data_IF_566916481196
#
_entry.id   IF_566916481196
#
_cell.length_a   1.000
_cell.length_b   1.000
_cell.length_c   1.000
_cell.angle_alpha   90.00
_cell.angle_beta   90.00
_cell.angle_gamma   90.00
#
_symmetry.space_group_name_H-M   'P 1'
#
loop_
_entity.id
_entity.type
_entity.pdbx_description
1 polymer ?
#
# COMPACT_ATOMS: atom_id res chain seq x y z
N UNK A 1 8.52 -23.07 16.14
CA UNK A 1 7.52 -22.45 15.13
C UNK A 1 7.89 -21.01 15.62
N UNK A 2 8.86 -20.90 13.91
CA UNK A 2 9.17 -19.36 13.78
C UNK A 2 7.98 -18.70 13.49
N UNK A 3 7.74 -17.88 14.11
CA UNK A 3 7.07 -17.26 14.19
C UNK A 3 7.79 -15.61 13.80
N UNK A 4 7.53 -15.75 12.13
CA UNK A 4 8.16 -14.54 11.35
C UNK A 4 7.25 -13.69 12.04
N UNK A 5 7.79 -12.89 13.01
CA UNK A 5 7.60 -11.27 13.27
C UNK A 5 7.56 -10.30 11.44
N UNK A 6 6.99 -10.87 10.86
CA UNK A 6 6.88 -9.93 9.20
C UNK A 6 6.92 -8.68 9.47
N UNK A 7 7.65 -7.95 9.74
CA UNK A 7 7.62 -6.95 10.09
C UNK A 7 6.32 -6.40 9.25
N UNK A 8 5.59 -5.29 9.93
CA UNK A 8 4.20 -4.53 9.93
C UNK A 8 4.52 -3.89 8.42
N UNK A 9 4.33 -4.01 7.53
CA UNK A 9 4.03 -3.97 6.22
C UNK A 9 3.16 -3.08 6.09
N UNK A 10 3.18 -1.89 5.35
CA UNK A 10 1.98 -1.24 4.87
C UNK A 10 1.94 -0.91 3.16
N UNK A 11 1.04 -0.49 2.63
CA UNK A 11 0.88 -0.44 1.62
C UNK A 11 -0.60 0.74 1.10
N UNK A 12 -0.16 1.29 0.11
CA UNK A 12 -1.35 2.30 -0.05
C UNK A 12 -2.19 1.94 -1.79
N UNK A 13 -2.72 1.40 -1.96
CA UNK A 13 -3.81 1.32 -3.25
C UNK A 13 -4.60 2.04 -3.21
N UNK A 14 -4.60 2.98 -4.35
CA UNK A 14 -5.68 3.76 -5.34
C UNK A 14 -6.99 3.00 -5.74
N UNK A 15 -7.98 3.15 -5.29
CA UNK A 15 -9.36 2.70 -5.25
C UNK A 15 -9.73 3.16 -7.30
N UNK A 16 -10.87 2.43 -7.35
CA UNK A 16 -11.51 2.77 -8.99
C UNK A 16 -11.65 4.45 -8.40
N UNK A 17 -12.26 5.12 -7.49
CA UNK A 17 -12.85 6.25 -7.19
C UNK A 17 -11.97 7.16 -6.88
N UNK A 18 -10.59 7.12 -7.30
CA UNK A 18 -9.01 7.87 -7.57
C UNK A 18 -8.59 7.77 -5.78
N UNK A 19 -9.71 7.80 -5.14
CA UNK A 19 -8.74 7.98 -3.31
C UNK A 19 -7.65 6.84 -3.38
N UNK A 20 -6.77 6.93 -2.18
CA UNK A 20 -6.21 5.99 -1.93
C UNK A 20 -6.18 5.50 -0.45
N UNK A 21 -6.06 4.07 -0.19
CA UNK A 21 -6.10 3.81 1.31
C UNK A 21 -4.73 3.35 1.51
N UNK A 22 -4.91 2.98 2.96
CA UNK A 22 -3.30 2.43 3.68
C UNK A 22 -4.01 1.17 4.30
N UNK A 23 -3.27 -0.02 3.63
CA UNK A 23 -3.61 -1.60 4.32
C UNK A 23 -2.50 -2.00 4.69
N UNK A 24 -2.60 -2.73 5.91
CA UNK A 24 -1.59 -4.01 6.36
C UNK A 24 -1.36 -4.53 5.54
N UNK A 25 0.18 -5.63 5.65
CA UNK A 25 -0.01 -6.85 5.03
C UNK A 25 -0.77 -7.52 5.37
N UNK A 26 -1.19 -7.68 6.40
CA UNK A 26 -2.23 -8.97 6.92
C UNK A 26 -3.65 -8.57 6.63
N UNK A 27 -4.43 -7.60 6.34
CA UNK A 27 -5.24 -6.70 6.38
C UNK A 27 -6.04 -6.40 4.34
N UNK A 28 -4.98 -6.77 3.81
CA UNK A 28 -4.77 -6.94 2.68
C UNK A 28 -5.92 -7.86 1.94
N UNK A 29 -6.71 -7.52 1.28
CA UNK A 29 -8.37 -8.25 0.92
C UNK A 29 -6.90 -9.03 -0.70
N UNK A 30 -6.88 -10.54 -0.20
CA UNK A 30 -6.50 -11.41 -1.20
C UNK A 30 -5.72 -11.82 -2.47
N UNK A 31 -5.31 -10.56 -2.70
CA UNK A 31 -4.58 -10.45 -3.59
C UNK A 31 -2.99 -9.76 -3.51
N UNK A 32 -2.01 -10.58 -2.92
CA UNK A 32 -0.81 -10.55 -3.27
C UNK A 32 -0.41 -11.78 -2.87
N UNK A 33 -0.39 -12.66 -4.41
CA UNK A 33 0.61 -13.96 -4.22
C UNK A 33 2.06 -12.99 -4.53
N UNK A 34 2.83 -13.19 -3.61
CA UNK A 34 4.08 -12.21 -3.62
C UNK A 34 5.07 -12.79 -4.57
N UNK A 35 4.79 -13.22 -6.11
CA UNK A 35 5.56 -13.76 -6.75
C UNK A 35 5.18 -13.19 -8.32
N UNK A 36 4.81 -12.05 -8.15
CA UNK A 36 4.73 -11.07 -10.22
C UNK A 36 4.96 -10.08 -9.71
N UNK A 37 6.15 -10.09 -9.79
CA UNK A 37 6.80 -8.71 -9.99
C UNK A 37 6.76 -7.69 -11.35
N UNK A 38 5.65 -8.33 -12.05
CA UNK A 38 5.37 -8.36 -13.45
C UNK A 38 3.95 -7.50 -13.44
N UNK A 39 3.29 -7.49 -12.41
CA UNK A 39 1.68 -6.93 -12.29
C UNK A 39 2.36 -5.05 -12.04
N UNK A 40 3.06 -4.61 -12.81
CA UNK A 40 2.91 -3.03 -12.81
C UNK A 40 1.71 -2.40 -13.62
N UNK A 41 0.49 -2.39 -12.01
CA UNK A 41 -0.37 -1.73 -12.27
C UNK A 41 -0.16 -0.89 -11.35
N UNK A 42 0.12 0.62 -11.94
CA UNK A 42 0.39 1.75 -11.42
C UNK A 42 -0.38 2.66 -10.35
N UNK A 43 -1.36 1.71 -9.51
CA UNK A 43 -2.01 1.93 -8.43
C UNK A 43 -2.09 0.94 -6.86
N UNK A 44 -0.76 0.50 -7.04
CA UNK A 44 -0.04 0.17 -5.55
C UNK A 44 1.32 0.67 -5.17
N UNK A 45 1.31 1.10 -3.80
CA UNK A 45 2.63 1.30 -3.25
C UNK A 45 2.92 1.20 -1.78
N UNK A 46 4.26 0.65 -1.83
CA UNK A 46 5.22 -0.33 -0.74
C UNK A 46 5.90 -0.89 -1.15
N UNK A 47 6.16 -2.14 -0.34
CA UNK A 47 5.44 -2.19 1.25
C UNK A 47 6.55 -0.96 2.22
N UNK A 48 5.68 0.01 2.97
CA UNK A 48 6.15 0.49 4.23
C UNK A 48 6.10 0.29 5.39
N UNK A 49 7.49 0.67 6.18
CA UNK A 49 7.82 0.29 7.46
C UNK A 49 6.96 0.30 8.34
N UNK A 50 6.01 1.45 8.23
CA UNK A 50 5.24 1.84 9.48
C UNK A 50 3.62 2.25 9.05
N UNK A 51 2.55 3.02 9.26
CA UNK A 51 1.34 3.47 8.99
C UNK A 51 1.83 4.71 8.91
N UNK A 52 2.28 5.64 9.45
CA UNK A 52 2.91 6.82 9.42
C UNK A 52 4.04 7.47 8.36
N UNK A 53 4.53 6.40 8.13
CA UNK A 53 5.42 6.41 6.77
C UNK A 53 4.12 6.10 5.22
N UNK A 54 3.45 5.05 5.57
CA UNK A 54 2.22 4.55 4.32
C UNK A 54 1.67 6.85 4.51
N UNK A 55 1.02 6.91 5.47
CA UNK A 55 0.82 8.22 5.78
C UNK A 55 1.11 9.71 5.04
N UNK A 56 2.95 9.30 5.30
CA UNK A 56 2.93 10.88 4.71
C UNK A 56 3.64 10.56 3.36
N UNK A 57 3.72 9.09 2.37
CA UNK A 57 3.69 8.91 1.62
C UNK A 57 2.49 9.04 0.62
N UNK A 58 1.25 8.61 1.58
CA UNK A 58 -0.05 9.01 0.50
C UNK A 58 0.01 10.60 0.45
N UNK A 59 0.20 11.58 1.33
CA UNK A 59 0.01 13.13 0.95
C UNK A 59 1.03 13.71 -0.40
N UNK A 60 2.31 12.71 -0.05
CA UNK A 60 2.96 12.95 -1.98
C UNK A 60 2.52 12.46 -2.72
N UNK A 61 1.45 11.67 -2.81
CA UNK A 61 0.93 10.69 -3.84
C UNK A 61 -0.72 11.44 -4.12
N UNK A 62 -1.01 12.50 -3.21
CA UNK A 62 -2.33 13.63 -3.54
C UNK A 62 -1.72 14.90 -4.21
N UNK A 63 -0.18 15.38 -3.46
CA UNK A 63 0.53 16.43 -4.12
C UNK A 63 0.35 16.06 -5.65
N UNK A 64 1.04 14.59 -6.01
CA UNK A 64 1.52 14.34 -7.21
C UNK A 64 -0.04 13.83 -8.29
N UNK A 65 -1.12 14.11 -7.40
CA UNK A 65 -1.94 14.15 -8.61
C UNK A 65 -2.68 12.46 -8.74
N UNK A 66 -1.73 11.70 -8.19
CA UNK A 66 -1.84 9.98 -7.98
C UNK A 66 -3.03 9.81 -6.99
N UNK A 67 -3.56 10.08 -5.90
CA UNK A 67 -4.57 9.99 -5.28
C UNK A 67 -5.55 11.59 -5.30
N UNK A 68 -6.90 11.18 -4.88
CA UNK A 68 -7.56 12.60 -4.58
C UNK A 68 -7.39 12.45 -2.99
N UNK A 69 -7.51 13.44 -1.99
CA UNK A 69 -8.12 13.94 -1.05
C UNK A 69 -9.27 13.36 -0.37
N UNK A 70 -9.05 12.75 0.58
CA UNK A 70 -11.01 12.60 1.41
C UNK A 70 -10.75 13.50 2.26
#
# INVERSE_FOLDING_TARGET
MVANLTALQFYIVKQPSGHCDIFSAEQMPGAIDRTDSSTNTLNQWGPFTSRDEAISRRVGLIRAGKCQPQ
#
